data_IF_103719802987
#
_entry.id   IF_103719802987
#
_cell.length_a   1.000
_cell.length_b   1.000
_cell.length_c   1.000
_cell.angle_alpha   90.00
_cell.angle_beta   90.00
_cell.angle_gamma   90.00
#
_symmetry.space_group_name_H-M   'P 1'
#
loop_
_entity.id
_entity.type
_entity.pdbx_description
1 polymer ?
#
# COMPACT_ATOMS: atom_id res chain seq x y z
N UNK A 1 5.19 -32.56 -6.91
CA UNK A 1 6.76 -31.74 -6.69
C UNK A 1 7.16 -30.42 -7.58
N UNK A 2 6.78 -29.97 -6.96
CA UNK A 2 7.34 -28.26 -7.28
C UNK A 2 8.59 -28.10 -7.38
N UNK A 3 8.86 -27.39 -8.61
CA UNK A 3 10.37 -26.64 -8.59
C UNK A 3 10.77 -25.64 -7.41
N UNK A 4 11.70 -25.75 -6.65
CA UNK A 4 11.70 -25.24 -5.69
C UNK A 4 12.57 -23.66 -6.07
N UNK A 5 13.67 -24.20 -7.01
CA UNK A 5 14.36 -22.74 -8.08
C UNK A 5 13.36 -21.99 -8.53
N UNK A 6 12.14 -21.95 -8.78
CA UNK A 6 11.37 -21.14 -9.48
C UNK A 6 10.38 -20.59 -8.07
N UNK A 7 10.83 -20.39 -7.23
CA UNK A 7 9.47 -20.08 -6.04
C UNK A 7 9.83 -18.47 -5.93
N UNK A 8 8.37 -18.02 -6.31
CA UNK A 8 8.05 -16.57 -6.19
C UNK A 8 8.99 -16.34 -4.50
N UNK A 9 10.13 -14.73 -4.65
CA UNK A 9 10.04 -14.23 -3.66
C UNK A 9 10.14 -12.58 -3.30
N UNK A 10 10.26 -12.09 -2.63
CA UNK A 10 9.77 -10.31 -2.68
C UNK A 10 9.62 -10.27 -3.40
N UNK A 11 10.72 -10.10 -4.33
CA UNK A 11 11.34 -9.39 -5.79
C UNK A 11 10.36 -9.83 -6.89
N UNK A 12 9.73 -10.89 -7.08
CA UNK A 12 8.55 -11.25 -8.31
C UNK A 12 7.53 -11.30 -7.60
N UNK A 13 7.13 -10.71 -6.33
CA UNK A 13 6.13 -10.18 -5.85
C UNK A 13 5.55 -8.75 -6.26
N UNK A 14 7.03 -7.81 -5.48
CA UNK A 14 6.88 -6.69 -5.96
C UNK A 14 7.00 -6.27 -7.31
N UNK A 15 7.72 -6.78 -8.29
CA UNK A 15 8.06 -6.58 -9.75
C UNK A 15 6.13 -6.64 -10.14
N UNK A 16 5.40 -7.73 -10.04
CA UNK A 16 4.10 -8.27 -10.46
C UNK A 16 3.87 -6.84 -9.71
N UNK A 17 3.77 -6.99 -8.27
CA UNK A 17 2.37 -5.26 -8.17
C UNK A 17 2.90 -3.58 -8.65
N UNK A 18 4.21 -3.35 -8.99
CA UNK A 18 4.63 -2.43 -9.48
C UNK A 18 4.23 -2.30 -11.00
N UNK A 19 4.14 -3.49 -11.74
CA UNK A 19 3.76 -3.56 -13.17
C UNK A 19 1.97 -3.45 -12.82
N UNK A 20 1.38 -3.79 -11.87
CA UNK A 20 -0.10 -3.28 -12.10
C UNK A 20 -0.33 -1.94 -11.37
N UNK A 21 0.67 -1.63 -10.73
CA UNK A 21 0.47 0.41 -10.74
C UNK A 21 0.72 0.72 -11.63
N UNK A 22 1.74 0.51 -12.33
CA UNK A 22 2.05 0.94 -13.78
C UNK A 22 1.08 1.00 -14.61
N UNK A 23 0.26 -0.15 -14.80
CA UNK A 23 -0.70 -0.66 -16.12
C UNK A 23 -2.06 1.04 -16.08
N UNK A 24 -2.45 1.43 -14.73
CA UNK A 24 -3.28 2.12 -14.66
C UNK A 24 -4.83 1.81 -15.56
N UNK A 25 -4.57 0.37 -14.96
CA UNK A 25 -6.14 0.03 -15.67
C UNK A 25 -6.69 -0.29 -14.65
N UNK A 26 -8.34 -0.62 -14.96
CA UNK A 26 -9.60 -0.32 -14.13
C UNK A 26 -9.18 -1.78 -13.20
N UNK A 27 -9.39 -2.03 -11.93
CA UNK A 27 -8.78 -3.10 -11.12
C UNK A 27 -7.82 -3.48 -10.81
N UNK A 28 -6.90 -2.84 -11.35
CA UNK A 28 -5.39 -2.68 -10.99
C UNK A 28 -4.63 -2.60 -9.39
N UNK A 29 -5.27 -2.08 -8.79
CA UNK A 29 -5.22 -2.07 -7.54
C UNK A 29 -5.78 -2.96 -6.68
N UNK A 30 -6.87 -3.64 -7.05
CA UNK A 30 -7.61 -4.93 -6.23
C UNK A 30 -6.17 -6.12 -6.86
N UNK A 31 -6.18 -6.51 -7.93
CA UNK A 31 -4.85 -7.14 -7.84
C UNK A 31 -3.70 -7.01 -7.35
N UNK A 32 -2.93 -5.59 -7.25
CA UNK A 32 -1.95 -5.58 -6.03
C UNK A 32 -2.12 -5.84 -4.84
N UNK A 33 -3.47 -5.13 -4.62
CA UNK A 33 -3.80 -5.38 -2.88
C UNK A 33 -3.77 -7.49 -2.50
N UNK A 34 -4.60 -8.19 -3.71
CA UNK A 34 -4.22 -9.74 -3.32
C UNK A 34 -2.98 -10.04 -3.28
N UNK A 35 -2.01 -9.64 -4.51
CA UNK A 35 -0.97 -10.23 -4.31
C UNK A 35 -0.16 -9.53 -2.76
N UNK A 36 -0.58 -8.16 -2.40
CA UNK A 36 0.04 -8.04 -0.63
C UNK A 36 -0.57 -8.85 0.27
N UNK A 37 -1.90 -9.64 0.11
CA UNK A 37 -2.54 -10.32 0.87
C UNK A 37 -1.98 -11.62 1.40
N UNK A 38 -1.78 -12.33 -0.44
CA UNK A 38 -1.33 -13.87 -0.59
C UNK A 38 0.31 -13.33 -0.22
N UNK A 39 1.37 -12.51 -0.22
CA UNK A 39 2.10 -12.42 0.60
C UNK A 39 2.24 -12.58 2.24
N UNK A 40 1.31 -11.46 2.37
CA UNK A 40 0.99 -12.20 4.03
C UNK A 40 0.90 -13.36 4.56
N UNK A 41 -0.09 -14.31 3.86
CA UNK A 41 -0.34 -15.37 3.81
C UNK A 41 0.90 -16.47 3.62
N UNK A 42 1.63 -16.26 3.02
CA UNK A 42 2.92 -16.77 2.81
C UNK A 42 3.78 -16.82 4.08
N UNK A 43 3.90 -15.58 4.39
CA UNK A 43 4.73 -15.21 5.49
C UNK A 43 4.28 -15.75 7.08
N UNK A 44 3.08 -15.77 7.48
CA UNK A 44 2.32 -16.63 8.57
C UNK A 44 2.59 -18.02 7.99
N UNK A 45 2.68 -18.58 7.24
CA UNK A 45 2.68 -20.38 6.65
C UNK A 45 4.36 -20.66 6.74
N UNK A 46 5.23 -19.27 7.22
CA UNK A 46 6.99 -20.12 8.32
C UNK A 46 7.63 -19.37 6.65
N UNK A 47 6.99 -18.57 5.45
CA UNK A 47 8.26 -17.97 4.30
C UNK A 47 8.52 -16.68 5.00
N UNK A 48 9.49 -16.22 5.75
CA UNK A 48 9.88 -15.41 6.39
C UNK A 48 10.36 -14.27 5.55
N UNK A 49 11.02 -14.80 4.44
CA UNK A 49 11.45 -13.81 3.24
C UNK A 49 10.10 -13.04 2.56
N UNK A 50 9.42 -13.68 2.62
CA UNK A 50 8.10 -13.03 2.14
C UNK A 50 7.17 -11.87 2.78
N UNK A 51 7.60 -11.65 3.75
CA UNK A 51 6.45 -10.37 4.67
C UNK A 51 6.55 -9.67 3.97
N UNK A 52 5.63 -8.82 3.64
CA UNK A 52 4.91 -7.48 3.36
C UNK A 52 6.20 -6.34 3.79
N UNK A 53 6.43 -5.31 2.95
CA UNK A 53 7.22 -4.11 3.45
C UNK A 53 6.59 -2.67 3.01
N UNK A 54 7.30 -2.07 3.28
CA UNK A 54 6.72 -0.23 2.95
C UNK A 54 6.92 -0.23 1.09
N UNK A 55 7.66 -1.25 0.40
CA UNK A 55 7.70 -1.00 -1.11
C UNK A 55 6.10 -1.65 -1.41
N UNK A 56 6.41 -2.71 -0.92
CA UNK A 56 4.81 -3.80 -1.64
C UNK A 56 3.82 -2.69 -1.27
N UNK A 57 3.59 -2.86 0.13
CA UNK A 57 2.31 -1.99 0.15
C UNK A 57 2.22 -0.67 -0.57
N UNK A 58 2.95 0.29 -0.29
CA UNK A 58 3.05 1.44 -1.04
C UNK A 58 3.22 1.39 -2.72
N UNK A 59 3.66 0.35 -3.08
CA UNK A 59 2.96 -0.17 -4.36
C UNK A 59 1.70 -0.39 -4.87
N UNK A 60 0.84 -1.29 -3.83
CA UNK A 60 -0.64 -1.41 -4.08
C UNK A 60 -1.14 -0.03 -3.63
N UNK A 61 -0.79 0.68 -2.75
CA UNK A 61 -1.75 1.96 -3.05
C UNK A 61 -1.42 2.88 -3.66
N UNK A 62 -0.32 3.13 -4.75
CA UNK A 62 -0.24 3.66 -5.97
C UNK A 62 -1.17 2.93 -6.89
N UNK A 63 -1.15 1.46 -7.21
CA UNK A 63 -2.10 0.90 -7.68
C UNK A 63 -3.35 1.82 -7.94
N UNK A 64 -3.95 2.08 -6.58
CA UNK A 64 -5.18 2.07 -5.97
C UNK A 64 -5.38 3.86 -6.60
N UNK A 65 -4.55 4.51 -6.49
CA UNK A 65 -4.47 6.37 -6.62
C UNK A 65 -4.74 6.16 -8.04
N UNK A 66 -4.14 5.23 -8.70
CA UNK A 66 -3.99 5.11 -10.51
C UNK A 66 -4.89 4.55 -11.03
N UNK A 67 -5.84 3.26 -10.01
CA UNK A 67 -6.86 2.50 -10.94
C UNK A 67 -8.11 3.38 -11.88
N UNK A 68 -8.03 4.53 -11.01
CA UNK A 68 -9.16 5.49 -12.20
C UNK A 68 -10.54 4.83 -11.61
N UNK A 69 -10.31 4.39 -10.26
CA UNK A 69 -11.99 3.93 -9.70
C UNK A 69 -12.59 4.86 -8.63
N UNK A 70 -12.13 6.03 -8.83
CA UNK A 70 -12.46 7.40 -8.33
C UNK A 70 -12.74 7.13 -6.58
N UNK A 71 -14.00 7.33 -5.96
CA UNK A 71 -13.89 7.20 -4.11
C UNK A 71 -13.35 5.73 -3.86
N UNK A 72 -14.28 4.31 -5.00
CA UNK A 72 -13.35 3.48 -3.99
C UNK A 72 -12.05 3.30 -4.04
N UNK A 73 -11.51 3.70 -4.94
CA UNK A 73 -9.92 3.76 -5.36
C UNK A 73 -9.02 4.30 -3.68
N UNK A 74 -9.84 5.34 -3.50
CA UNK A 74 -9.02 6.43 -2.76
C UNK A 74 -9.54 6.20 -1.02
N UNK A 75 -10.46 5.14 -0.74
CA UNK A 75 -10.79 4.30 0.01
C UNK A 75 -10.14 3.34 0.31
N UNK A 76 -9.76 2.52 -0.61
CA UNK A 76 -8.91 1.09 -0.39
C UNK A 76 -7.56 1.70 -0.47
N UNK A 77 -6.94 2.99 -0.95
CA UNK A 77 -5.90 3.67 -0.51
C UNK A 77 -5.40 3.80 0.96
N UNK A 78 -6.53 4.68 1.33
CA UNK A 78 -6.80 4.91 2.82
C UNK A 78 -6.36 4.00 3.73
N UNK A 79 -7.22 2.92 3.15
CA UNK A 79 -7.13 1.46 4.31
C UNK A 79 -5.77 1.17 4.28
N UNK A 80 -5.41 0.98 3.63
CA UNK A 80 -3.76 0.39 3.19
C UNK A 80 -3.20 1.07 4.17
N UNK A 81 -2.98 2.83 3.81
CA UNK A 81 -2.57 3.67 4.64
C UNK A 81 -2.63 3.39 6.37
N UNK A 82 -3.73 3.03 6.60
CA UNK A 82 -4.15 2.62 7.93
C UNK A 82 -3.71 1.65 8.63
N UNK A 83 -3.93 0.74 7.75
CA UNK A 83 -3.09 -1.12 8.35
C UNK A 83 -1.97 -0.35 8.42
N UNK A 84 -1.04 0.26 7.66
CA UNK A 84 0.55 0.25 7.45
C UNK A 84 0.80 0.50 9.31
N UNK A 85 0.23 1.88 9.43
CA UNK A 85 0.12 2.77 10.26
C UNK A 85 0.06 1.87 11.66
N UNK A 86 -0.95 1.00 11.71
CA UNK A 86 -1.54 0.14 12.89
C UNK A 86 -0.43 -1.18 13.07
N UNK A 87 0.13 -1.51 12.25
CA UNK A 87 0.97 -2.68 11.75
C UNK A 87 2.65 -1.64 12.64
N UNK A 88 3.00 -0.76 12.23
CA UNK A 88 3.98 0.17 12.88
C UNK A 88 3.62 0.17 14.04
N UNK A 89 2.78 0.73 14.66
CA UNK A 89 2.24 1.07 16.34
C UNK A 89 2.31 0.09 16.82
N UNK A 90 2.11 -1.33 16.30
CA UNK A 90 2.01 -2.53 17.10
C UNK A 90 4.04 -3.17 16.99
N UNK A 91 4.62 -2.17 16.61
CA UNK A 91 6.03 -2.61 16.25
C UNK A 91 6.71 -2.95 15.22
N UNK A 92 5.72 -3.47 13.94
CA UNK A 92 6.46 -3.95 12.83
C UNK A 92 6.94 -2.81 11.64
N UNK A 93 8.08 -2.61 12.01
CA UNK A 93 8.77 -1.39 11.52
C UNK A 93 9.23 -1.65 9.64
N UNK A 94 8.56 -3.41 9.67
CA UNK A 94 9.03 -3.45 7.73
C UNK A 94 8.12 -2.64 7.37
N UNK A 95 7.07 -2.35 8.19
CA UNK A 95 5.62 -1.36 6.74
C UNK A 95 5.76 -0.16 7.52
N UNK A 96 6.66 0.49 8.18
CA UNK A 96 6.76 1.72 8.59
C UNK A 96 6.26 2.84 7.40
N UNK A 97 4.63 3.67 7.21
CA UNK A 97 4.77 4.53 6.28
C UNK A 97 5.73 5.45 6.20
N UNK A 98 6.10 6.08 4.84
CA UNK A 98 7.04 7.42 4.69
C UNK A 98 6.12 8.01 3.76
N UNK A 99 6.82 9.27 2.90
CA UNK A 99 6.61 10.64 2.57
C UNK A 99 5.56 10.10 1.66
N UNK A 100 6.23 8.73 0.66
CA UNK A 100 5.83 8.01 -0.47
C UNK A 100 4.24 7.82 -0.54
N UNK A 101 3.80 6.92 1.05
CA UNK A 101 2.94 6.24 1.07
C UNK A 101 1.54 7.48 1.53
N UNK A 102 1.82 8.41 2.45
CA UNK A 102 1.27 9.38 2.74
C UNK A 102 0.49 9.96 0.96
N UNK A 103 1.58 10.71 0.62
CA UNK A 103 1.41 11.47 -0.44
C UNK A 103 0.60 10.70 -1.70
N UNK A 104 0.68 9.52 -1.99
CA UNK A 104 -0.15 8.44 -2.85
C UNK A 104 -1.27 8.08 -2.28
N UNK A 105 -1.50 8.14 -1.15
CA UNK A 105 -3.10 8.69 -0.75
C UNK A 105 -3.81 9.64 -0.95
N UNK A 106 -3.21 10.74 -0.54
CA UNK A 106 -3.63 12.35 -1.20
C UNK A 106 -3.78 12.87 -2.40
N UNK A 107 -3.11 11.54 -3.24
CA UNK A 107 -3.58 12.01 -4.59
C UNK A 107 -4.62 11.39 -4.97
N UNK A 108 -5.11 9.64 -4.48
CA UNK A 108 -6.09 9.10 -4.78
C UNK A 108 -7.51 9.82 -4.30
N UNK A 109 -7.10 10.36 -2.89
CA UNK A 109 -8.37 11.65 -2.25
C UNK A 109 -8.52 13.02 -3.81
N UNK A 110 -7.63 13.53 -4.39
CA UNK A 110 -7.48 14.51 -5.04
C UNK A 110 -7.69 14.26 -6.67
N UNK A 111 -8.02 12.75 -6.95
CA UNK A 111 -8.71 12.47 -8.14
C UNK A 111 -9.65 11.48 -7.84
N UNK A 112 -10.62 11.33 -6.85
CA UNK A 112 -11.53 10.43 -6.46
C UNK A 112 -13.08 10.85 -7.06
N UNK A 113 -12.95 12.13 -7.40
CA UNK A 113 -14.02 12.98 -8.03
C UNK A 113 -15.32 13.00 -6.53
N UNK A 114 -14.94 12.80 -5.22
CA UNK A 114 -15.62 13.49 -4.08
C UNK A 114 -15.51 14.71 -4.03
N UNK A 115 -16.85 15.08 -3.56
CA UNK A 115 -16.99 16.49 -3.27
C UNK A 115 -16.08 16.92 -2.09
N UNK A 116 -16.07 15.93 -0.98
CA UNK A 116 -14.96 16.11 0.32
C UNK A 116 -13.49 15.58 -0.04
N UNK A 117 -12.92 15.67 -1.03
CA UNK A 117 -11.51 15.57 -0.93
C UNK A 117 -10.67 16.10 -0.78
N UNK A 118 -10.85 17.66 -0.42
CA UNK A 118 -10.03 18.00 0.02
C UNK A 118 -9.74 18.20 1.21
N UNK A 119 -11.11 17.54 2.35
CA UNK A 119 -11.30 17.36 3.68
C UNK A 119 -10.15 16.17 4.12
N UNK A 120 -10.41 15.32 3.09
CA UNK A 120 -9.63 14.26 2.85
C UNK A 120 -8.43 14.09 2.68
N UNK A 121 -8.32 14.44 1.84
CA UNK A 121 -6.50 15.14 1.70
C UNK A 121 -5.55 15.87 2.74
N UNK A 122 -6.32 16.68 3.43
CA UNK A 122 -5.75 17.46 4.46
C UNK A 122 -5.96 16.88 5.77
N UNK A 123 -6.71 15.88 5.95
CA UNK A 123 -6.77 14.76 6.85
C UNK A 123 -5.35 13.86 7.12
N UNK A 124 -4.89 13.68 5.99
CA UNK A 124 -4.23 12.55 5.45
C UNK A 124 -3.07 13.46 5.44
N UNK A 125 -2.84 14.29 5.05
CA UNK A 125 -1.58 15.75 5.68
C UNK A 125 -1.62 16.16 6.59
N UNK A 126 -2.69 15.51 7.88
CA UNK A 126 -2.28 16.03 9.50
C UNK A 126 -1.46 14.78 10.38
N UNK A 127 -2.12 13.96 9.44
CA UNK A 127 -1.44 12.62 9.71
C UNK A 127 0.08 12.36 9.22
N UNK A 128 0.32 12.77 8.62
CA UNK A 128 1.56 12.60 7.84
C UNK A 128 2.12 13.67 8.90
N UNK A 129 2.21 14.55 9.46
CA UNK A 129 2.67 15.89 10.29
C UNK A 129 2.90 14.99 11.51
N UNK A 130 1.90 14.15 11.70
CA UNK A 130 2.12 13.54 13.37
C UNK A 130 2.72 12.66 13.48
N UNK A 131 3.25 12.02 12.19
CA UNK A 131 3.90 10.71 12.26
C UNK A 131 5.38 11.71 12.15
N UNK A 132 5.67 12.93 11.62
CA UNK A 132 6.78 13.49 11.90
C UNK A 132 7.20 14.08 12.89
N UNK A 133 6.51 14.52 14.10
CA UNK A 133 6.78 14.52 14.93
C UNK A 133 6.91 13.58 16.10
N UNK A 134 6.10 12.58 16.05
CA UNK A 134 6.64 11.55 16.74
C UNK A 134 7.71 10.73 16.23
N UNK A 135 8.45 10.95 15.48
CA UNK A 135 9.52 10.40 14.67
C UNK A 135 10.61 11.28 15.25
N UNK A 136 10.65 12.36 15.37
CA UNK A 136 11.72 13.19 15.84
C UNK A 136 11.61 13.15 18.03
N UNK A 137 10.88 12.89 18.72
CA UNK A 137 11.13 12.72 19.91
C UNK A 137 11.88 11.39 20.10
#
# INVERSE_FOLDING_TARGET
>A
SGNSMVRPDVFGYSSAISAWSKSRQRGAGRYAERLVARMQELYEAGEEELKPNTVTMNSAIDAWARSGEGTLGARRAEMLLELMEERYKAGDHHVKPNALTYNSVILAWARSGTKCAHRKAESVLHRMWDMYEAGNE
#
